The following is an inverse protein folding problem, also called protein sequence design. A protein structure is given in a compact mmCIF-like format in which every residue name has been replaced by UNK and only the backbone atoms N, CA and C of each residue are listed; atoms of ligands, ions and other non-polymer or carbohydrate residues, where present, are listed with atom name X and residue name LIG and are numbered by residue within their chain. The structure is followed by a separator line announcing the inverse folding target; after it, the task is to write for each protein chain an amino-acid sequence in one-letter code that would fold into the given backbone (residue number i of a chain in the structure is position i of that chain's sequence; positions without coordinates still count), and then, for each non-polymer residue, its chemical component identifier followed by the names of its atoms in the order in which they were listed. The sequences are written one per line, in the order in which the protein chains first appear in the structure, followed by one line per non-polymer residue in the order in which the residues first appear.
data_IF_897837570172
#
_entry.id   IF_897837570172
#
_cell.length_a   1.000
_cell.length_b   1.000
_cell.length_c   1.000
_cell.angle_alpha   90.00
_cell.angle_beta   90.00
_cell.angle_gamma   90.00
#
_symmetry.space_group_name_H-M   'P 1'
#
loop_
_entity.id
_entity.type
_entity.pdbx_description
1 polymer ?
#
# COMPACT_ATOMS: atom_id res chain seq x y z
N UNK A 1 14.52 -1.75 20.38
CA UNK A 1 13.48 -1.92 19.91
C UNK A 1 13.96 -2.48 18.32
N UNK A 2 15.26 -2.56 17.89
CA UNK A 2 15.23 -3.00 16.61
C UNK A 2 15.81 -4.94 17.01
N UNK A 3 16.23 -5.06 18.42
CA UNK A 3 16.09 -6.58 18.70
C UNK A 3 14.81 -6.94 19.07
N UNK A 4 13.75 -6.12 19.32
CA UNK A 4 12.16 -7.17 19.94
C UNK A 4 11.78 -6.91 18.18
N UNK A 5 11.97 -6.29 17.45
CA UNK A 5 11.50 -6.61 15.99
C UNK A 5 12.12 -7.32 15.52
N UNK A 6 13.52 -7.33 15.34
CA UNK A 6 14.27 -8.63 14.62
C UNK A 6 13.73 -10.41 14.87
N UNK A 7 13.26 -9.95 16.24
CA UNK A 7 12.92 -11.46 16.82
C UNK A 7 11.58 -10.89 17.09
N UNK A 8 10.67 -10.47 16.51
CA UNK A 8 9.13 -10.89 16.09
C UNK A 8 9.10 -11.26 14.54
N UNK A 9 9.59 -10.47 13.73
CA UNK A 9 9.79 -10.58 12.47
C UNK A 9 10.46 -11.91 12.03
N UNK A 10 11.48 -12.35 12.41
CA UNK A 10 11.63 -13.70 12.48
C UNK A 10 10.48 -15.15 12.88
N UNK A 11 10.27 -14.79 13.84
CA UNK A 11 9.01 -15.82 14.73
C UNK A 11 7.86 -16.13 13.12
N UNK A 12 7.81 -17.50 13.28
CA UNK A 12 6.68 -17.60 11.80
C UNK A 12 5.57 -17.64 12.94
N UNK A 13 5.19 -16.73 14.44
CA UNK A 13 3.63 -16.68 14.34
C UNK A 13 3.48 -15.55 14.78
N UNK A 14 4.78 -14.35 15.21
CA UNK A 14 4.56 -13.07 16.20
C UNK A 14 5.12 -12.02 14.59
N UNK A 15 5.27 -12.91 13.44
CA UNK A 15 5.63 -11.51 12.34
C UNK A 15 5.43 -10.30 12.02
N UNK A 16 3.76 -10.66 12.09
CA UNK A 16 2.71 -9.19 11.96
C UNK A 16 2.75 -8.05 13.07
N UNK A 17 2.99 -8.33 14.30
CA UNK A 17 3.46 -8.15 15.34
C UNK A 17 4.57 -7.06 15.35
N UNK A 18 5.58 -7.75 14.88
CA UNK A 18 6.61 -7.16 14.54
C UNK A 18 6.46 -5.91 13.57
N UNK A 19 5.51 -5.78 12.77
CA UNK A 19 5.01 -4.81 11.58
C UNK A 19 4.44 -3.57 12.16
N UNK A 20 3.30 -4.40 13.36
CA UNK A 20 2.23 -3.29 13.90
C UNK A 20 3.29 -2.28 15.34
N UNK A 21 4.60 -2.75 15.55
CA UNK A 21 5.51 -2.27 16.17
C UNK A 21 6.12 -1.18 15.41
N UNK A 22 6.52 -1.44 14.22
CA UNK A 22 7.06 -0.70 13.41
C UNK A 22 6.08 0.33 12.82
N UNK A 23 4.85 0.18 12.45
CA UNK A 23 3.99 1.19 11.93
C UNK A 23 3.76 2.39 13.01
N UNK A 24 3.35 1.94 14.39
CA UNK A 24 3.62 2.79 15.52
C UNK A 24 5.03 3.87 15.65
N UNK A 25 5.61 3.23 15.71
CA UNK A 25 7.21 3.91 15.54
C UNK A 25 7.01 5.33 14.57
N UNK A 26 7.22 4.51 13.13
CA UNK A 26 6.89 5.43 11.98
C UNK A 26 5.61 6.35 12.10
N UNK A 27 4.13 6.43 12.73
CA UNK A 27 3.55 7.51 12.81
C UNK A 27 3.88 8.24 14.29
N UNK A 28 4.25 7.86 15.35
CA UNK A 28 4.84 9.04 16.54
C UNK A 28 5.81 9.23 16.34
N UNK A 29 7.37 8.71 15.35
CA UNK A 29 8.20 10.04 14.99
C UNK A 29 8.34 10.45 13.86
N UNK A 30 9.50 11.46 13.99
CA UNK A 30 9.61 12.28 12.61
C UNK A 30 10.53 11.38 11.89
N UNK A 31 10.79 11.41 10.11
CA UNK A 31 11.59 10.83 9.58
C UNK A 31 13.06 10.94 10.59
N UNK A 32 13.60 11.52 10.52
CA UNK A 32 14.87 12.13 11.27
C UNK A 32 15.19 12.05 12.83
N UNK A 33 14.05 11.68 13.49
CA UNK A 33 14.26 10.15 14.81
C UNK A 33 14.73 9.29 14.61
N UNK A 34 14.55 8.36 13.44
CA UNK A 34 15.29 6.97 13.31
C UNK A 34 15.13 6.87 12.13
N UNK A 35 15.72 7.68 10.83
CA UNK A 35 16.29 7.52 9.62
C UNK A 35 17.67 6.73 9.63
N UNK A 36 18.63 6.45 11.14
CA UNK A 36 19.56 6.29 11.01
C UNK A 36 19.46 4.41 11.54
N UNK A 37 18.19 4.12 11.61
CA UNK A 37 17.85 2.98 11.84
C UNK A 37 17.31 2.20 10.86
N UNK A 38 16.45 2.44 9.81
CA UNK A 38 15.68 2.49 8.35
C UNK A 38 16.76 1.57 7.66
N UNK A 39 18.04 1.40 7.40
CA UNK A 39 18.55 0.37 6.16
C UNK A 39 18.73 -0.61 7.39
N UNK A 40 18.60 -0.94 8.46
CA UNK A 40 18.87 -1.81 9.36
C UNK A 40 17.17 -2.71 9.48
N UNK A 41 16.06 -1.88 9.45
CA UNK A 41 15.13 -2.15 9.27
C UNK A 41 15.04 -3.17 8.11
N UNK A 42 15.20 -2.23 7.03
CA UNK A 42 14.70 -2.77 5.65
C UNK A 42 16.14 -4.31 5.40
N UNK A 43 16.71 -4.79 6.09
CA UNK A 43 17.97 -5.41 5.93
C UNK A 43 17.29 -6.79 6.25
N UNK A 44 16.80 -6.35 8.00
CA UNK A 44 16.20 -7.39 9.19
C UNK A 44 15.12 -8.10 7.45
N UNK A 45 14.31 -7.49 7.45
CA UNK A 45 13.04 -7.41 6.57
C UNK A 45 13.13 -8.24 4.93
N UNK A 46 14.21 -8.09 4.50
CA UNK A 46 14.76 -8.43 3.21
C UNK A 46 16.06 -9.47 3.46
N UNK A 47 16.07 -9.51 4.40
CA UNK A 47 17.22 -10.81 4.95
C UNK A 47 15.68 -12.24 5.33
N UNK A 48 15.04 -11.85 5.46
CA UNK A 48 14.07 -13.51 5.44
C UNK A 48 12.53 -13.69 4.33
N UNK A 49 13.79 -13.89 2.73
CA UNK A 49 12.86 -14.08 2.02
C UNK A 49 11.99 -15.00 1.54
N UNK A 50 12.19 -16.23 2.39
CA UNK A 50 11.16 -17.52 2.62
C UNK A 50 9.76 -16.74 2.93
N UNK A 51 9.88 -15.76 4.31
CA UNK A 51 8.72 -15.37 4.69
C UNK A 51 7.67 -14.46 3.95
N UNK A 52 8.21 -14.38 2.98
CA UNK A 52 7.07 -13.46 1.52
C UNK A 52 6.40 -14.65 0.34
N UNK A 53 6.77 -15.77 0.85
CA UNK A 53 5.59 -16.46 0.41
C UNK A 53 4.02 -16.92 1.50
N UNK A 54 3.90 -16.36 2.26
CA UNK A 54 3.15 -16.41 3.39
C UNK A 54 2.06 -14.89 3.34
N UNK A 55 0.63 -14.98 2.52
CA UNK A 55 -0.38 -13.94 2.78
C UNK A 55 -0.31 -12.70 3.74
N UNK A 56 -0.20 -13.46 4.89
CA UNK A 56 -0.40 -12.39 6.02
C UNK A 56 0.83 -11.87 6.26
N UNK A 57 2.55 -12.09 5.94
CA UNK A 57 3.49 -11.18 5.90
C UNK A 57 3.44 -10.56 4.97
N UNK A 58 3.01 -10.47 3.78
CA UNK A 58 2.91 -10.14 2.51
C UNK A 58 2.31 -8.60 3.21
N UNK A 59 0.73 -8.65 3.38
CA UNK A 59 -0.11 -8.02 3.73
C UNK A 59 0.53 -7.05 4.33
N UNK A 60 0.86 -7.57 5.90
CA UNK A 60 1.26 -6.50 6.46
C UNK A 60 2.34 -5.44 6.28
N UNK A 61 3.76 -6.31 5.25
CA UNK A 61 4.93 -5.36 4.71
C UNK A 61 4.63 -4.29 4.03
N UNK A 62 2.88 -4.73 3.14
CA UNK A 62 2.18 -3.83 2.21
C UNK A 62 1.80 -2.45 3.58
N UNK A 63 0.98 -3.15 4.22
CA UNK A 63 0.94 -1.81 5.37
C UNK A 63 1.60 -1.18 5.83
N UNK A 64 2.48 -1.52 5.97
CA UNK A 64 3.74 -0.79 6.80
C UNK A 64 4.78 0.08 6.24
N UNK A 65 4.68 -0.39 4.56
CA UNK A 65 5.57 0.61 3.42
C UNK A 65 4.35 1.76 2.84
N UNK A 66 3.13 1.38 2.98
CA UNK A 66 2.00 2.48 2.65
C UNK A 66 1.82 3.73 4.73
N UNK A 67 1.72 3.01 5.56
CA UNK A 67 1.88 4.06 6.57
C UNK A 67 3.50 4.94 6.50
N UNK A 68 4.37 4.41 5.71
CA UNK A 68 5.59 4.89 5.74
C UNK A 68 5.45 6.15 4.78
N UNK A 69 4.78 5.88 3.25
CA UNK A 69 4.75 7.03 2.06
C UNK A 69 3.87 7.61 2.73
N UNK A 70 2.60 7.83 3.50
CA UNK A 70 1.70 8.05 3.61
C UNK A 70 2.55 9.62 4.85
N UNK A 71 2.84 9.40 5.72
CA UNK A 71 3.34 9.95 6.71
C UNK A 71 4.61 11.08 6.19
N UNK A 72 5.50 9.62 5.70
CA UNK A 72 6.90 10.45 5.35
C UNK A 72 7.53 10.74 3.99
N UNK A 73 6.49 10.01 2.82
CA UNK A 73 6.34 10.28 1.27
C UNK A 73 6.96 9.07 0.85
N UNK A 74 6.87 9.19 -0.66
CA UNK A 74 7.83 7.73 -1.82
C UNK A 74 9.05 8.28 -1.67
N UNK A 75 9.54 9.67 -1.39
CA UNK A 75 11.00 9.80 -2.17
C UNK A 75 11.68 8.89 -0.60
N UNK A 76 11.03 9.47 0.33
CA UNK A 76 12.39 8.74 1.42
C UNK A 76 12.23 7.26 1.66
N UNK A 77 11.09 6.96 1.17
CA UNK A 77 10.85 5.45 1.10
C UNK A 77 12.02 4.26 0.00
N UNK A 78 11.97 5.12 -1.31
CA UNK A 78 12.71 4.32 -2.54
C UNK A 78 13.80 4.78 -1.85
N UNK A 79 14.76 6.06 -1.54
CA UNK A 79 16.02 6.36 -1.60
C UNK A 79 16.61 5.14 -0.67
N UNK A 80 15.46 5.47 0.67
CA UNK A 80 16.23 4.00 1.92
C UNK A 80 16.06 2.95 1.78
N UNK A 81 14.70 2.27 0.97
CA UNK A 81 14.99 0.66 0.45
C UNK A 81 16.66 0.53 -0.93
N UNK A 82 16.77 1.10 -1.91
CA UNK A 82 17.73 1.51 -2.59
C UNK A 82 18.77 1.42 -2.05
N UNK A 83 19.14 2.19 -0.81
CA UNK A 83 20.25 2.33 -0.13
C UNK A 83 21.28 0.92 0.24
N UNK A 84 19.85 -0.03 0.39
CA UNK A 84 20.48 -1.12 0.82
C UNK A 84 20.67 -2.42 0.08
N UNK A 85 19.68 -2.30 -1.14
CA UNK A 85 20.30 -3.00 -2.05
C UNK A 85 19.06 -2.40 -3.49
N UNK A 86 20.51 -2.13 -4.59
CA UNK A 86 20.23 -1.12 -6.15
C UNK A 86 18.95 -2.12 -6.67
N UNK A 87 18.00 -1.05 -7.04
CA UNK A 87 16.33 -1.22 -7.41
C UNK A 87 15.93 -1.93 -6.94
N UNK A 88 15.74 -2.18 -5.35
CA UNK A 88 14.89 -3.33 -4.62
C UNK A 88 13.37 -2.44 -4.72
N UNK A 89 12.87 -1.30 -4.19
CA UNK A 89 11.87 -1.21 -4.55
C UNK A 89 11.28 -1.09 -5.74
N UNK A 90 11.43 -1.14 -6.72
CA UNK A 90 11.03 -1.59 -8.40
C UNK A 90 11.01 -3.21 -8.20
N UNK A 91 11.52 -4.19 -6.97
CA UNK A 91 11.27 -4.99 -6.98
C UNK A 91 10.17 -5.52 -6.08
N UNK A 92 10.26 -4.80 -4.98
CA UNK A 92 9.22 -5.11 -4.22
C UNK A 92 7.62 -4.43 -5.04
N UNK A 93 7.50 -3.35 -5.56
CA UNK A 93 6.92 -2.99 -6.66
C UNK A 93 6.03 -4.19 -7.17
N UNK A 94 6.58 -4.65 -8.64
CA UNK A 94 6.87 -5.25 -9.44
C UNK A 94 6.30 -6.86 -8.68
N UNK A 95 6.62 -7.63 -7.24
CA UNK A 95 6.76 -8.99 -7.49
C UNK A 95 6.07 -8.87 -5.96
N UNK A 96 5.98 -8.32 -5.09
CA UNK A 96 5.13 -8.03 -3.99
C UNK A 96 3.47 -6.77 -4.05
N UNK A 97 3.68 -5.60 -4.54
CA UNK A 97 2.93 -4.61 -4.19
C UNK A 97 1.76 -4.99 -4.89
N UNK A 98 1.93 -4.67 -6.00
CA UNK A 98 1.21 -5.26 -7.40
C UNK A 98 0.09 -6.63 -7.39
N UNK A 99 1.10 -7.29 -7.06
CA UNK A 99 0.32 -8.61 -7.05
C UNK A 99 -0.25 -9.41 -5.99
N UNK A 100 -0.35 -8.33 -4.83
CA UNK A 100 -1.18 -8.83 -3.60
C UNK A 100 -2.02 -7.79 -3.42
N UNK A 101 -2.21 -6.44 -3.87
CA UNK A 101 -3.17 -5.23 -3.58
C UNK A 101 -4.65 -6.35 -3.38
N UNK A 102 -4.80 -7.30 -4.05
CA UNK A 102 -6.09 -8.08 -3.33
C UNK A 102 -6.26 -8.96 -2.49
N UNK A 103 -4.99 -8.85 -1.48
CA UNK A 103 -5.56 -8.99 -0.27
C UNK A 103 -5.83 -8.64 1.13
N UNK A 104 -5.63 -6.92 0.36
CA UNK A 104 -6.33 -5.60 1.54
C UNK A 104 -7.86 -5.81 1.14
N UNK A 105 -7.89 -5.64 2.36
CA UNK A 105 -10.00 -6.20 1.78
C UNK A 105 -10.52 -4.89 3.37
N UNK A 106 -9.81 -4.54 4.27
CA UNK A 106 -10.26 -3.73 5.29
C UNK A 106 -10.63 -2.32 4.85
N UNK A 107 -11.60 -1.30 4.93
CA UNK A 107 -12.00 -0.21 4.31
C UNK A 107 -10.38 0.45 4.80
N UNK A 108 -10.62 0.73 5.98
CA UNK A 108 -8.87 1.58 6.50
C UNK A 108 -7.92 1.56 5.46
N UNK A 109 -7.88 0.22 5.77
CA UNK A 109 -6.15 -0.32 4.95
C UNK A 109 -6.49 -0.50 3.56
N UNK A 110 -7.74 -0.38 2.69
CA UNK A 110 -7.68 -0.09 1.31
C UNK A 110 -7.45 1.08 0.95
N UNK A 111 -8.18 2.29 1.80
CA UNK A 111 -8.01 3.57 1.74
C UNK A 111 -6.25 4.05 1.93
N UNK A 112 -5.55 3.30 2.99
CA UNK A 112 -4.41 3.52 3.43
C UNK A 112 -3.53 3.19 2.08
N UNK A 113 -3.67 1.92 1.95
CA UNK A 113 -2.88 1.19 0.56
C UNK A 113 -2.99 2.06 -1.09
N UNK A 114 -4.75 2.78 -1.11
CA UNK A 114 -4.86 3.06 -2.55
C UNK A 114 -4.32 4.47 -2.74
N UNK A 115 -4.09 5.44 -1.29
CA UNK A 115 -3.75 6.83 -1.27
C UNK A 115 -2.14 6.34 -1.59
N UNK A 116 -1.45 5.34 -0.85
CA UNK A 116 0.09 4.96 -1.18
C UNK A 116 0.27 4.89 -2.44
N UNK A 117 -0.24 4.12 -2.97
CA UNK A 117 0.05 3.57 -4.25
C UNK A 117 -0.40 4.71 -5.00
N UNK A 118 -1.56 5.94 -5.08
CA UNK A 118 -1.00 7.13 -5.82
C UNK A 118 -0.08 7.75 -5.78
N UNK A 119 0.26 7.94 -4.41
CA UNK A 119 2.02 8.49 -4.40
C UNK A 119 3.05 8.01 -4.80
N UNK A 120 2.91 6.90 -5.28
CA UNK A 120 3.81 6.00 -5.76
C UNK A 120 3.66 6.20 -7.66
N UNK A 121 2.22 6.18 -7.77
CA UNK A 121 1.75 6.80 -9.31
C UNK A 121 2.08 7.68 -9.94
N UNK A 122 2.13 8.66 -8.90
CA UNK A 122 2.65 9.93 -8.90
C UNK A 122 4.50 10.36 -9.03
N UNK A 123 4.68 10.06 -7.93
CA UNK A 123 6.46 9.72 -7.95
C UNK A 123 7.12 9.32 -9.34
N UNK A 124 6.66 8.19 -9.33
CA UNK A 124 7.33 7.52 -10.83
C UNK A 124 6.78 8.21 -12.14
N UNK A 125 5.43 9.01 -12.01
CA UNK A 125 5.20 9.47 -13.00
C UNK A 125 6.10 10.92 -13.97
N UNK A 126 6.80 11.79 -12.62
CA UNK A 126 7.32 12.47 -12.30
C UNK A 126 8.42 12.91 -12.70
N UNK A 127 9.22 11.02 -12.43
CA UNK A 127 10.65 10.73 -12.58
C UNK A 127 10.79 10.41 -14.29
N UNK A 128 12.25 11.21 -14.50
CA UNK A 128 12.93 10.75 -15.86
C UNK A 128 12.58 9.31 -16.27
N UNK A 129 13.09 8.81 -15.73
CA UNK A 129 12.99 7.20 -16.01
C UNK A 129 11.87 6.65 -16.39
N UNK A 130 10.53 7.60 -16.10
CA UNK A 130 9.38 6.64 -16.56
C UNK A 130 9.15 6.66 -17.81
N UNK A 131 10.15 7.40 -19.04
CA UNK A 131 11.02 7.07 -20.11
C UNK A 131 11.40 5.70 -20.44
N UNK A 132 11.93 4.81 -19.82
CA UNK A 132 12.09 3.61 -19.79
C UNK A 132 11.12 2.44 -19.77
N UNK A 133 10.84 1.72 -20.98
CA UNK A 133 9.53 0.55 -21.18
C UNK A 133 9.29 0.03 -20.04
N UNK A 134 10.34 -0.65 -18.93
CA UNK A 134 10.41 -1.15 -18.00
C UNK A 134 9.00 -0.32 -17.09
N UNK A 135 9.33 0.55 -16.90
CA UNK A 135 8.96 1.82 -15.98
C UNK A 135 7.51 2.27 -16.38
N UNK A 136 7.68 2.26 -17.76
CA UNK A 136 6.14 2.55 -18.72
C UNK A 136 4.99 1.19 -17.86
N UNK A 137 5.57 0.43 -18.30
CA UNK A 137 4.59 -1.31 -17.79
C UNK A 137 4.77 -1.10 -16.05
N UNK A 138 5.14 -0.89 -15.19
CA UNK A 138 5.44 -1.09 -14.04
C UNK A 138 4.08 0.23 -13.71
N UNK A 139 4.17 1.25 -13.82
CA UNK A 139 3.29 2.03 -13.74
C UNK A 139 2.02 1.97 -14.10
N UNK A 140 1.95 1.52 -15.14
CA UNK A 140 0.41 1.22 -16.28
C UNK A 140 -0.39 0.18 -15.42
N UNK A 141 0.60 -1.30 -14.85
CA UNK A 141 0.40 -2.44 -14.24
C UNK A 141 -0.35 -1.84 -12.52
N UNK A 142 0.91 -1.06 -12.41
CA UNK A 142 0.25 -0.61 -10.48
C UNK A 142 -0.93 0.21 -10.89
N UNK A 143 -1.63 1.39 -11.97
CA UNK A 143 -2.43 1.78 -12.14
C UNK A 143 -3.52 0.95 -12.20
N UNK A 144 -4.10 0.17 -13.13
CA UNK A 144 -4.52 -1.17 -12.88
C UNK A 144 -5.01 -2.41 -11.69
N UNK A 145 -3.81 -2.12 -11.25
CA UNK A 145 -4.07 -3.35 -10.23
C UNK A 145 -4.61 -2.19 -8.70
N UNK A 146 -4.31 -0.68 -8.74
CA UNK A 146 -5.51 0.29 -7.98
C UNK A 146 -6.90 0.65 -8.11
N UNK A 147 -7.39 0.79 -9.78
CA UNK A 147 -8.24 0.87 -9.98
C UNK A 147 -9.12 -0.73 -9.61
N UNK A 148 -8.48 -1.48 -10.09
CA UNK A 148 -9.15 -2.75 -9.81
C UNK A 148 -9.90 -2.57 -8.21
N UNK A 149 -8.91 -2.28 -7.36
CA UNK A 149 -8.63 -2.40 -5.77
C UNK A 149 -9.82 -1.25 -5.49
N UNK A 150 -10.08 -0.45 -6.24
CA UNK A 150 -11.30 1.15 -5.63
C UNK A 150 -12.43 0.71 -6.82
N UNK A 151 -12.77 -0.46 -7.56
CA UNK A 151 -13.65 -0.96 -8.13
C UNK A 151 -14.05 -2.24 -7.49
N UNK A 152 -13.79 -2.52 -6.43
CA UNK A 152 -14.25 -3.60 -5.79
C UNK A 152 -15.60 -3.22 -4.85
N UNK A 153 -16.73 -3.86 -4.78
CA UNK A 153 -18.04 -3.54 -4.19
C UNK A 153 -17.82 -3.95 -2.36
N UNK A 154 -18.36 -2.21 -2.07
CA UNK A 154 -18.21 -2.54 -0.49
C UNK A 154 -18.66 -3.69 0.03
N UNK A 155 -19.95 -4.57 -0.27
CA UNK A 155 -20.82 -5.65 -0.25
C UNK A 155 -19.69 -6.89 0.17
N UNK A 156 -18.85 -7.22 -0.73
CA UNK A 156 -18.22 -8.16 -0.79
C UNK A 156 -16.66 -8.22 0.08
N UNK A 157 -16.52 -6.76 1.08
CA UNK A 157 -15.43 -6.63 2.19
C UNK A 157 -15.90 -6.31 3.16
N UNK A 158 -17.33 -6.39 3.40
CA UNK A 158 -17.86 -6.48 4.27
C UNK A 158 -18.53 -7.87 5.33
N UNK A 159 -18.55 -8.69 4.29
CA UNK A 159 -18.72 -10.20 4.41
C UNK A 159 -17.40 -10.91 5.01
N UNK A 160 -16.44 -10.74 4.50
CA UNK A 160 -15.04 -11.03 5.09
C UNK A 160 -14.99 -10.74 6.16
N UNK A 161 -14.51 -9.06 6.54
CA UNK A 161 -14.22 -8.67 7.96
C UNK A 161 -15.74 -8.90 9.09
N UNK A 162 -17.19 -9.86 8.50
CA UNK A 162 -17.91 -10.13 9.29
C UNK A 162 -18.06 -11.84 9.71
N UNK A 163 -17.04 -12.53 8.22
CA UNK A 163 -16.39 -13.78 8.86
C UNK A 163 -15.13 -13.94 9.53
N UNK A 164 -14.29 -12.82 9.34
CA UNK A 164 -13.15 -12.99 10.01
C UNK A 164 -13.27 -12.59 11.60
N UNK A 165 -14.41 -12.14 12.12
CA UNK A 165 -14.60 -11.56 13.43
C UNK A 165 -15.44 -12.86 13.98
N UNK A 166 -16.52 -13.76 13.15
CA UNK A 166 -17.18 -15.00 13.37
C UNK A 166 -16.07 -16.22 13.68
N UNK A 167 -14.94 -16.29 13.00
CA UNK A 167 -13.92 -17.01 13.25
C UNK A 167 -13.15 -16.82 14.61
N UNK A 168 -13.03 -15.26 14.67
CA UNK A 168 -12.34 -14.96 15.93
C UNK A 168 -12.93 -15.89 17.18
N UNK A 169 -14.33 -15.22 17.17
CA UNK A 169 -15.46 -15.42 18.34
C UNK A 169 -15.44 -16.74 18.43
N UNK A 170 -15.52 -17.83 17.63
CA UNK A 170 -15.47 -19.56 17.84
C UNK A 170 -14.27 -19.58 17.89
N UNK A 171 -13.16 -19.72 18.06
CA UNK A 171 -11.79 -20.05 18.44
C UNK A 171 -11.82 -19.83 20.17
N UNK A 172 -12.68 -20.60 20.92
CA UNK A 172 -12.20 -20.50 22.38
C UNK A 172 -11.68 -19.54 23.02
N UNK A 173 -11.63 -18.25 22.34
CA UNK A 173 -11.33 -17.05 23.26
C UNK A 173 -13.00 -16.83 24.41
N UNK A 174 -12.27 -16.67 25.63
CA UNK A 174 -13.37 -16.12 26.08
C UNK A 174 -14.10 -14.76 25.66
N UNK A 175 -15.08 -14.43 25.96
CA UNK A 175 -15.97 -12.78 25.90
C UNK A 175 -15.40 -11.42 26.12
N UNK A 176 -14.46 -11.58 27.29
CA UNK A 176 -13.62 -10.88 27.74
C UNK A 176 -12.61 -10.65 26.60
N UNK A 177 -11.97 -11.74 26.49
CA UNK A 177 -10.51 -11.59 25.13
C UNK A 177 -11.03 -10.83 23.96
N UNK A 178 -12.34 -11.10 23.07
CA UNK A 178 -12.83 -10.49 22.14
C UNK A 178 -13.42 -9.45 22.18
N UNK A 179 -14.38 -8.67 23.49
CA UNK A 179 -13.88 -7.36 23.67
C UNK A 179 -12.73 -6.43 24.29
N UNK A 180 -11.70 -7.04 24.62
CA UNK A 180 -10.31 -6.61 24.86
C UNK A 180 -9.85 -6.40 23.30
N UNK A 181 -9.80 -7.34 22.45
CA UNK A 181 -9.38 -7.86 21.21
C UNK A 181 -10.11 -6.47 20.07
N UNK A 182 -11.31 -6.52 20.13
CA UNK A 182 -11.89 -5.50 19.67
C UNK A 182 -12.09 -3.71 20.06
N UNK A 183 -11.84 -3.77 21.25
CA UNK A 183 -11.65 -2.22 21.64
C UNK A 183 -10.12 -1.75 21.56
N UNK A 184 -9.03 -3.06 21.27
CA UNK A 184 -7.70 -2.37 21.22
C UNK A 184 -7.82 -2.69 19.83
N UNK A 185 -8.79 -3.04 18.95
CA UNK A 185 -8.44 -3.16 17.15
C UNK A 185 -9.23 -1.18 16.79
N UNK A 186 -9.63 -0.92 17.45
CA UNK A 186 -10.25 0.33 17.22
C UNK A 186 -8.66 1.36 16.39
N UNK A 187 -8.84 0.74 15.16
CA UNK A 187 -7.70 1.25 14.10
C UNK A 187 -7.62 2.67 13.67
N UNK A 188 -7.22 3.52 14.43
CA UNK A 188 -7.11 4.63 14.22
C UNK A 188 -7.47 5.64 12.57
N UNK A 189 -8.10 5.85 11.69
CA UNK A 189 -8.01 5.96 10.49
C UNK A 189 -6.67 6.84 10.66
N UNK A 190 -5.39 7.02 9.76
CA UNK A 190 -4.39 7.52 9.61
C UNK A 190 -4.24 8.55 8.23
N UNK A 191 -5.70 8.72 7.88
CA UNK A 191 -5.97 9.76 6.31
C UNK A 191 -7.53 10.02 6.75
N UNK A 192 -7.60 10.73 8.13
CA UNK A 192 -9.05 11.38 8.50
C UNK A 192 -9.53 12.31 7.86
N UNK A 193 -8.88 13.37 7.13
CA UNK A 193 -8.85 14.21 6.27
C UNK A 193 -8.74 14.00 4.77
N UNK A 194 -8.71 13.04 4.42
CA UNK A 194 -9.16 12.30 2.64
C UNK A 194 -10.38 11.58 3.23
N UNK A 195 -11.26 11.85 2.36
CA UNK A 195 -12.87 11.27 2.34
C UNK A 195 -12.52 10.00 1.32
N UNK A 196 -12.35 10.68 0.23
CA UNK A 196 -12.64 9.26 -1.16
C UNK A 196 -10.79 8.81 -1.23
N UNK A 197 -10.29 7.83 -1.57
CA UNK A 197 -9.22 7.50 -1.85
C UNK A 197 -9.54 7.97 -3.74
N UNK A 198 -10.42 7.93 -4.08
CA UNK A 198 -10.99 7.78 -5.94
C UNK A 198 -10.63 8.80 -6.25
N UNK A 199 -11.03 9.99 -5.34
CA UNK A 199 -10.62 11.36 -5.48
C UNK A 199 -9.39 11.42 -5.58
N UNK A 200 -8.86 11.52 -4.69
CA UNK A 200 -7.21 11.27 -4.63
C UNK A 200 -6.29 10.74 -5.99
N UNK A 201 -7.35 9.67 -6.42
CA UNK A 201 -6.42 9.20 -7.85
C UNK A 201 -6.35 9.77 -8.85
N UNK A 202 -7.85 10.13 -9.07
CA UNK A 202 -8.28 11.18 -10.46
C UNK A 202 -7.65 12.37 -10.45
N UNK A 203 -7.16 13.50 -9.36
CA UNK A 203 -6.70 14.13 -8.81
C UNK A 203 -5.15 14.19 -9.23
N UNK A 204 -4.34 13.63 -8.97
CA UNK A 204 -3.19 12.81 -9.26
C UNK A 204 -3.02 12.09 -10.71
N UNK A 205 -3.44 12.06 -11.23
CA UNK A 205 -3.97 11.58 -12.99
C UNK A 205 -3.87 12.90 -13.71
N UNK A 206 -4.56 13.57 -13.34
CA UNK A 206 -4.99 14.31 -14.11
C UNK A 206 -3.76 15.77 -13.61
N UNK A 207 -3.08 16.14 -12.55
CA UNK A 207 -2.27 16.30 -12.71
C UNK A 207 -1.05 16.46 -13.07
N UNK A 208 -0.50 15.29 -12.96
CA UNK A 208 0.49 14.73 -13.91
C UNK A 208 0.44 14.15 -15.69
N UNK A 209 -1.03 14.30 -16.06
CA UNK A 209 -1.26 14.45 -17.45
C UNK A 209 -1.41 15.85 -17.66
N UNK A 210 -1.74 17.04 -16.74
CA UNK A 210 -1.35 18.22 -17.49
C UNK A 210 -0.22 18.75 -17.36
N UNK A 211 0.41 17.84 -17.08
CA UNK A 211 2.31 18.45 -16.84
C UNK A 211 3.04 17.98 -18.06
N UNK A 212 2.26 16.65 -18.67
CA UNK A 212 3.19 15.78 -19.56
C UNK A 212 1.84 15.31 -20.36
N UNK A 213 1.21 16.21 -21.31
CA UNK A 213 -0.17 16.09 -22.25
C UNK A 213 0.71 14.75 -23.18
N UNK A 214 -0.86 13.83 -23.58
CA UNK A 214 -0.88 12.78 -24.26
C UNK A 214 0.34 11.53 -24.09
N UNK A 215 1.02 11.68 -22.85
CA UNK A 215 1.65 10.25 -22.25
C UNK A 215 1.22 9.67 -21.47
N UNK A 216 0.02 9.91 -20.80
CA UNK A 216 -0.77 8.66 -19.53
C UNK A 216 -2.08 8.17 -20.81
N UNK A 217 -2.69 8.88 -21.46
CA UNK A 217 -3.69 8.29 -22.15
C UNK A 217 -3.39 7.17 -23.40
N UNK A 218 -2.36 6.90 -23.59
CA UNK A 218 -1.49 6.15 -24.20
C UNK A 218 -1.00 4.99 -23.54
N UNK A 219 -0.37 5.04 -22.48
CA UNK A 219 0.14 3.70 -21.25
C UNK A 219 -1.16 3.30 -20.89
N UNK A 220 -2.19 4.27 -20.38
CA UNK A 220 -3.54 3.81 -19.60
C UNK A 220 -4.18 2.76 -21.12
N UNK A 221 -4.01 3.25 -22.17
CA UNK A 221 -5.03 2.09 -23.05
C UNK A 221 -3.83 0.71 -23.20
N UNK A 222 -3.00 1.08 -23.44
CA UNK A 222 -1.78 -0.04 -23.61
C UNK A 222 -2.06 -1.18 -22.19
N UNK A 223 -2.11 -0.84 -20.77
CA UNK A 223 -1.63 -1.42 -19.81
C UNK A 223 -2.82 -1.40 -19.27
N UNK A 224 -4.18 -0.66 -18.86
CA UNK A 224 -5.00 -1.27 -18.24
C UNK A 224 -5.63 -2.32 -18.40
N UNK A 225 -6.84 -2.99 -18.28
CA UNK A 225 -7.72 -4.14 -18.70
C UNK A 225 -9.13 -3.30 -19.56
N UNK A 226 -9.40 -3.23 -20.26
CA UNK A 226 -10.50 -2.59 -20.68
C UNK A 226 -11.77 -2.59 -19.54
N UNK A 227 -12.44 -3.36 -18.47
CA UNK A 227 -12.89 -3.44 -17.33
C UNK A 227 -12.51 -2.03 -16.39
N UNK A 228 -11.08 -1.91 -16.21
CA UNK A 228 -10.55 -0.76 -15.09
C UNK A 228 -10.41 0.61 -16.30
N UNK A 229 -10.17 0.60 -17.51
CA UNK A 229 -10.14 1.77 -18.46
C UNK A 229 -11.49 2.01 -18.37
N UNK A 230 -13.14 1.39 -18.55
CA UNK A 230 -14.55 1.79 -18.31
C UNK A 230 -14.44 2.23 -17.13
N UNK A 231 -13.21 1.87 -15.76
CA UNK A 231 -13.68 2.14 -14.35
C UNK A 231 -13.03 3.63 -14.42
N UNK A 232 -12.01 3.92 -14.59
CA UNK A 232 -11.27 5.00 -14.70
C UNK A 232 -11.86 6.12 -15.26
N UNK A 233 -12.27 5.76 -16.36
CA UNK A 233 -13.21 6.76 -17.37
C UNK A 233 -14.59 7.12 -16.36
N UNK A 234 -15.41 6.34 -15.99
CA UNK A 234 -16.38 6.44 -14.68
C UNK A 234 -15.71 7.66 -13.62
N UNK A 235 -14.69 6.81 -12.81
CA UNK A 235 -14.39 8.19 -11.92
C UNK A 235 -13.91 9.19 -12.47
N UNK A 236 -12.85 9.55 -13.86
CA UNK A 236 -12.94 10.93 -14.00
C UNK A 236 -14.11 12.04 -14.15
N UNK A 237 -15.00 11.06 -14.84
CA UNK A 237 -16.20 11.85 -15.14
C UNK A 237 -16.85 12.34 -13.19
N UNK A 238 -17.00 11.09 -12.26
CA UNK A 238 -17.80 12.04 -10.95
C UNK A 238 -16.80 12.70 -10.42
N UNK A 239 -15.42 12.89 -10.51
CA UNK A 239 -15.22 14.02 -10.03
C UNK A 239 -14.13 15.02 -10.54
N UNK A 240 -15.28 15.35 -12.08
CA UNK A 240 -15.09 16.25 -13.01
C UNK A 240 -13.77 16.40 -13.59
N UNK A 241 -12.88 15.27 -13.43
CA UNK A 241 -11.14 14.88 -13.77
C UNK A 241 -10.89 14.68 -15.19
N UNK A 242 -9.97 15.56 -15.82
CA UNK A 242 -9.34 15.02 -17.59
C UNK A 242 -7.75 14.69 -17.15
N UNK A 243 -7.65 13.37 -17.90
CA UNK A 243 -6.58 12.86 -18.22
C UNK A 243 -6.07 13.32 -20.18
N UNK A 244 -5.50 14.43 -20.30
CA UNK A 244 -5.24 14.89 -21.74
C UNK A 244 -3.73 14.21 -21.81
#
# INVERSE_FOLDING_TARGET
MLEVFEKLVSSPTAAEQGFYVLITVIESLEYDEFEFYIPTIWAIVFGQPEKFRAEKFVKAFLLLISHFIVKHGSIKLVDSMNSVQANIFSLVVKQLWVPHLKLITGAIELKLVAVASTRIIHFLGECPAILDPANIELWGKMLDGIVTLLSWPEQDRVEEEQEMLYIAENVGNTPTFAHLYNAAKKEEDPLKDIKDPKEVLVASLAGLSSRFPGRYPQIINQYLDPANQAALLQLCNTYNCQII
#
